data_IF_041464563906
#
_entry.id   IF_041464563906
#
_cell.length_a   1.000
_cell.length_b   1.000
_cell.length_c   1.000
_cell.angle_alpha   90.00
_cell.angle_beta   90.00
_cell.angle_gamma   90.00
#
_symmetry.space_group_name_H-M   'P 1'
#
loop_
_entity.id
_entity.type
_entity.pdbx_description
1 polymer ?
#
# COMPACT_ATOMS: atom_id res chain seq x y z
N UNK A 1 36.34 -26.79 -73.90
CA UNK A 1 36.78 -25.69 -73.18
C UNK A 1 35.82 -24.79 -73.28
N UNK A 2 34.46 -25.14 -72.80
CA UNK A 2 32.89 -24.08 -73.34
C UNK A 2 32.11 -24.82 -72.36
N UNK A 3 32.71 -25.60 -70.89
CA UNK A 3 31.68 -25.92 -69.49
C UNK A 3 31.58 -25.12 -68.68
N UNK A 4 33.05 -24.27 -68.49
CA UNK A 4 33.32 -23.52 -67.45
C UNK A 4 32.80 -21.78 -67.44
N UNK A 5 32.18 -21.26 -68.06
CA UNK A 5 31.66 -19.90 -68.61
C UNK A 5 30.14 -20.17 -68.19
N UNK A 6 29.45 -20.98 -67.65
CA UNK A 6 27.79 -21.28 -67.78
C UNK A 6 27.43 -20.69 -66.14
N UNK A 7 28.23 -20.92 -64.91
CA UNK A 7 28.35 -21.26 -63.24
C UNK A 7 28.40 -19.93 -63.14
N UNK A 8 28.83 -18.67 -63.27
CA UNK A 8 29.65 -17.58 -62.81
C UNK A 8 28.12 -16.24 -62.74
N UNK A 9 27.02 -16.24 -63.24
CA UNK A 9 25.97 -15.73 -62.82
C UNK A 9 24.40 -15.52 -62.28
N UNK A 10 24.50 -16.72 -61.54
CA UNK A 10 23.67 -16.79 -60.07
C UNK A 10 24.25 -16.03 -58.78
N UNK A 11 24.33 -15.13 -58.72
CA UNK A 11 24.78 -14.06 -57.73
C UNK A 11 23.13 -13.85 -57.31
N UNK A 12 22.75 -14.33 -56.14
CA UNK A 12 21.50 -13.96 -55.93
C UNK A 12 21.65 -12.29 -55.80
N UNK A 13 19.97 -11.63 -56.33
CA UNK A 13 20.31 -10.32 -56.13
C UNK A 13 19.55 -10.16 -54.56
N UNK A 14 20.69 -9.46 -53.99
CA UNK A 14 20.40 -8.84 -52.37
C UNK A 14 18.98 -8.25 -52.42
N UNK A 15 17.73 -8.31 -51.44
CA UNK A 15 16.68 -7.39 -52.21
C UNK A 15 17.28 -6.20 -51.67
N UNK A 16 16.48 -5.30 -52.76
CA UNK A 16 16.72 -3.76 -52.82
C UNK A 16 15.86 -3.40 -51.35
N UNK A 17 17.21 -3.00 -50.30
CA UNK A 17 16.67 -2.19 -48.93
C UNK A 17 16.04 -1.10 -49.77
N UNK A 18 14.96 -1.05 -49.04
CA UNK A 18 14.39 0.64 -49.37
C UNK A 18 14.65 1.63 -49.01
N UNK A 19 15.27 2.72 -49.42
CA UNK A 19 16.17 3.44 -48.95
C UNK A 19 15.54 4.48 -47.99
N UNK A 20 14.14 4.64 -47.93
CA UNK A 20 13.38 5.15 -47.00
C UNK A 20 13.45 4.77 -44.99
N UNK A 21 13.43 2.70 -45.26
CA UNK A 21 13.82 2.08 -44.77
C UNK A 21 15.35 2.91 -43.89
N UNK A 22 16.48 2.74 -44.42
CA UNK A 22 17.53 3.34 -44.25
C UNK A 22 17.72 4.55 -43.81
N UNK A 23 17.19 5.25 -43.90
CA UNK A 23 16.74 6.99 -43.87
C UNK A 23 16.43 6.94 -42.32
N UNK A 24 15.27 6.07 -42.07
CA UNK A 24 14.26 5.77 -40.94
C UNK A 24 15.81 5.38 -39.32
N UNK A 25 16.29 4.49 -39.87
CA UNK A 25 16.86 3.74 -39.02
C UNK A 25 17.88 4.76 -38.93
N UNK A 26 18.75 5.36 -39.81
CA UNK A 26 19.76 6.70 -39.70
C UNK A 26 18.85 7.77 -38.67
N UNK A 27 17.96 8.19 -39.09
CA UNK A 27 17.54 8.87 -38.40
C UNK A 27 17.23 8.75 -36.82
N UNK A 28 16.59 7.55 -36.63
CA UNK A 28 16.21 6.88 -35.46
C UNK A 28 17.69 6.77 -34.44
N UNK A 29 18.95 6.12 -35.39
CA UNK A 29 20.28 6.18 -34.63
C UNK A 29 20.34 7.63 -34.20
N UNK A 30 20.61 8.36 -34.93
CA UNK A 30 20.73 10.12 -34.96
C UNK A 30 20.06 10.29 -33.36
N UNK A 31 18.82 10.39 -33.16
CA UNK A 31 17.97 10.64 -32.20
C UNK A 31 18.36 10.15 -30.86
N UNK A 32 18.47 8.79 -31.39
CA UNK A 32 19.28 8.20 -29.77
C UNK A 32 20.14 8.49 -29.54
N UNK A 33 21.26 8.90 -29.75
CA UNK A 33 22.61 9.30 -29.97
C UNK A 33 22.69 10.69 -29.47
N UNK A 34 21.82 11.84 -30.58
CA UNK A 34 21.47 12.98 -29.34
C UNK A 34 20.90 12.72 -28.70
N UNK A 35 20.05 12.11 -28.04
CA UNK A 35 19.75 12.09 -26.49
C UNK A 35 20.67 11.77 -25.61
N UNK A 36 21.84 10.60 -26.19
CA UNK A 36 22.88 9.95 -25.19
C UNK A 36 23.78 11.07 -24.99
N UNK A 37 23.90 11.54 -25.84
CA UNK A 37 25.27 12.83 -26.06
C UNK A 37 24.33 13.83 -25.16
N UNK A 38 23.23 13.97 -24.85
CA UNK A 38 23.02 15.37 -23.72
C UNK A 38 22.71 15.06 -22.66
N UNK A 39 23.19 14.14 -21.83
CA UNK A 39 22.80 13.65 -20.66
C UNK A 39 24.27 14.33 -20.06
N UNK A 40 24.11 15.54 -19.46
CA UNK A 40 24.40 15.97 -18.74
C UNK A 40 25.17 15.01 -17.78
N UNK A 41 26.93 15.26 -17.31
CA UNK A 41 27.05 14.44 -16.09
C UNK A 41 26.64 14.79 -14.69
N UNK A 42 25.32 14.21 -14.28
CA UNK A 42 24.86 14.38 -12.68
C UNK A 42 25.75 13.22 -12.48
N UNK A 43 25.95 13.32 -10.88
CA UNK A 43 26.84 12.49 -10.05
C UNK A 43 25.42 11.64 -9.44
N UNK A 44 24.99 10.97 -10.40
CA UNK A 44 24.12 9.82 -9.77
C UNK A 44 24.56 8.87 -9.03
N UNK A 45 23.30 8.26 -8.24
CA UNK A 45 24.19 7.16 -7.37
C UNK A 45 24.38 5.52 -8.47
N UNK A 46 25.44 4.71 -7.76
CA UNK A 46 25.62 3.38 -8.55
C UNK A 46 23.94 2.92 -8.80
N UNK A 47 24.62 2.08 -10.16
CA UNK A 47 22.90 1.41 -11.03
C UNK A 47 23.31 0.19 -11.59
N UNK A 48 22.89 -1.21 -11.08
CA UNK A 48 22.56 -2.29 -11.43
C UNK A 48 22.90 -2.12 -12.67
N UNK A 49 23.54 -3.25 -13.87
CA UNK A 49 23.62 -3.39 -14.95
C UNK A 49 21.67 -3.79 -15.33
N UNK A 50 21.21 -3.02 -16.79
CA UNK A 50 20.34 -2.54 -17.52
C UNK A 50 19.53 -2.67 -18.19
N UNK A 51 18.21 -3.45 -18.27
CA UNK A 51 17.77 -4.38 -19.63
C UNK A 51 17.32 -2.77 -20.67
N UNK A 52 16.95 -2.88 -21.70
CA UNK A 52 16.31 -1.73 -22.71
C UNK A 52 14.92 -2.08 -21.99
N UNK A 53 14.00 -0.70 -22.21
CA UNK A 53 12.99 -0.85 -22.26
C UNK A 53 12.15 -1.26 -20.34
N UNK A 54 12.34 -2.61 -19.81
CA UNK A 54 11.95 -2.63 -18.69
C UNK A 54 12.66 -2.34 -17.48
N UNK A 55 14.09 -1.91 -18.05
CA UNK A 55 15.28 -1.45 -16.84
C UNK A 55 15.64 -2.72 -16.11
N UNK A 56 15.50 -2.59 -14.79
CA UNK A 56 16.00 -3.57 -13.29
C UNK A 56 14.97 -4.34 -13.10
N UNK A 57 13.70 -4.53 -13.74
CA UNK A 57 12.37 -4.99 -13.12
C UNK A 57 12.88 -6.69 -13.22
N UNK A 58 13.57 -6.97 -14.27
CA UNK A 58 13.90 -8.47 -14.12
C UNK A 58 15.14 -8.92 -12.64
N UNK A 59 15.59 -8.06 -12.31
CA UNK A 59 16.05 -8.49 -11.05
C UNK A 59 15.53 -8.71 -9.60
N UNK A 60 13.90 -7.98 -9.84
CA UNK A 60 12.79 -8.03 -8.89
C UNK A 60 12.24 -9.58 -9.54
N UNK A 61 12.79 -10.47 -7.95
CA UNK A 61 12.01 -12.09 -8.09
C UNK A 61 10.87 -11.68 -7.21
N UNK A 62 9.97 -13.26 -6.98
CA UNK A 62 8.99 -12.94 -6.22
C UNK A 62 8.81 -12.48 -4.74
N UNK A 63 9.89 -12.34 -4.06
CA UNK A 63 10.07 -11.67 -3.22
C UNK A 63 10.77 -10.66 -3.51
N UNK A 64 10.18 -9.39 -3.63
CA UNK A 64 11.10 -7.69 -4.05
C UNK A 64 11.94 -7.33 -3.35
N UNK A 65 11.15 -7.07 -1.62
CA UNK A 65 12.78 -7.09 -0.76
C UNK A 65 13.78 -7.68 -0.49
N UNK A 66 13.83 -8.79 -0.56
CA UNK A 66 14.90 -9.94 -0.96
C UNK A 66 15.62 -9.45 -1.71
N UNK A 67 15.51 -9.26 -3.16
CA UNK A 67 15.90 -9.19 -4.24
C UNK A 67 16.40 -7.44 -4.14
N UNK A 68 16.06 -6.35 -3.74
CA UNK A 68 16.57 -5.49 -3.41
C UNK A 68 17.33 -5.74 -2.49
N UNK A 69 17.14 -5.96 -1.20
CA UNK A 69 18.26 -6.37 -0.45
C UNK A 69 19.63 -6.90 -0.66
N UNK A 70 19.72 -7.44 -1.60
CA UNK A 70 20.78 -8.75 -2.37
C UNK A 70 21.73 -7.44 -3.71
N UNK A 71 20.38 -6.80 -3.88
CA UNK A 71 21.02 -5.61 -4.99
C UNK A 71 22.14 -4.41 -4.59
N UNK A 72 21.34 -4.02 -3.15
CA UNK A 72 22.26 -3.08 -1.98
C UNK A 72 23.63 -3.84 -1.20
N UNK A 73 23.33 -5.00 -1.58
CA UNK A 73 24.57 -5.82 -0.52
C UNK A 73 25.68 -5.82 -1.76
N UNK A 74 25.09 -6.00 -3.44
CA UNK A 74 26.31 -6.06 -3.96
C UNK A 74 26.86 -4.89 -4.75
N UNK A 75 26.03 -3.67 -4.71
CA UNK A 75 26.29 -2.55 -5.33
C UNK A 75 26.75 -1.51 -4.23
N UNK A 76 26.15 -1.08 -3.10
CA UNK A 76 26.34 -0.23 -2.45
C UNK A 76 24.66 0.00 -1.70
N UNK A 77 24.72 1.26 -0.44
CA UNK A 77 23.66 1.08 0.09
C UNK A 77 22.57 2.18 -0.43
N UNK A 78 23.33 2.69 -1.06
CA UNK A 78 22.67 3.93 -2.37
C UNK A 78 22.60 3.91 -3.58
N UNK A 79 21.11 3.25 -4.27
CA UNK A 79 21.23 2.51 -5.99
C UNK A 79 19.98 3.61 -6.11
N UNK A 80 20.66 3.65 -8.11
CA UNK A 80 19.39 4.18 -8.75
C UNK A 80 19.03 3.36 -9.53
N UNK A 81 17.86 2.38 -9.33
CA UNK A 81 17.32 1.49 -10.36
C UNK A 81 16.76 2.20 -11.69
N UNK A 82 16.18 1.54 -12.24
CA UNK A 82 15.12 2.05 -13.44
C UNK A 82 14.12 0.79 -13.33
N UNK A 83 12.50 0.95 -12.64
CA UNK A 83 11.75 0.16 -12.66
C UNK A 83 10.88 0.52 -14.14
N UNK A 84 11.07 0.00 -14.97
CA UNK A 84 10.42 0.46 -16.58
C UNK A 84 10.63 1.80 -16.77
N UNK A 85 9.91 2.80 -17.12
CA UNK A 85 10.08 4.16 -17.22
C UNK A 85 10.27 5.12 -16.09
N UNK A 86 10.17 4.59 -14.81
CA UNK A 86 10.29 4.96 -13.30
C UNK A 86 11.99 5.13 -12.71
N UNK A 87 12.62 5.95 -12.59
CA UNK A 87 13.81 5.83 -11.98
C UNK A 87 13.87 6.05 -10.40
N UNK A 88 14.14 5.15 -9.98
CA UNK A 88 13.72 4.62 -8.29
C UNK A 88 14.73 4.44 -7.79
N UNK A 89 14.94 5.58 -6.27
CA UNK A 89 15.84 5.55 -5.48
C UNK A 89 16.10 4.43 -4.72
N UNK A 90 16.92 3.27 -4.65
CA UNK A 90 17.03 2.64 -3.37
C UNK A 90 17.98 2.63 -2.16
N UNK A 91 17.43 3.34 -0.65
CA UNK A 91 17.76 3.58 0.34
C UNK A 91 17.77 2.30 1.28
N UNK A 92 18.92 1.63 1.62
CA UNK A 92 19.64 0.41 2.42
C UNK A 92 20.54 0.70 3.67
N UNK A 93 20.68 2.23 4.37
CA UNK A 93 21.28 2.32 5.76
C UNK A 93 20.60 3.24 6.00
N UNK A 94 20.98 3.67 7.60
CA UNK A 94 19.84 4.16 8.60
C UNK A 94 20.64 6.14 8.10
N UNK A 95 21.77 5.99 8.04
CA UNK A 95 22.45 7.06 7.53
C UNK A 95 21.71 8.23 6.36
N UNK A 96 21.40 7.94 5.43
CA UNK A 96 20.90 7.66 3.80
C UNK A 96 19.42 8.48 4.35
N UNK A 97 18.89 7.47 5.28
CA UNK A 97 17.62 7.38 5.03
C UNK A 97 17.12 8.61 6.42
N UNK A 98 18.08 8.97 6.79
CA UNK A 98 17.94 10.09 7.97
C UNK A 98 18.11 11.61 6.98
N UNK A 99 19.42 11.51 5.86
CA UNK A 99 19.63 12.43 5.47
C UNK A 99 18.08 12.48 4.73
N UNK A 100 17.91 11.91 4.00
CA UNK A 100 16.25 11.97 3.01
C UNK A 100 15.23 12.31 4.02
N UNK A 101 14.89 11.61 5.22
CA UNK A 101 13.52 11.76 5.14
C UNK A 101 13.44 12.84 7.01
N UNK A 102 14.94 13.07 7.28
CA UNK A 102 14.95 14.42 8.08
C UNK A 102 15.48 15.52 7.48
N UNK A 103 16.37 15.26 7.00
CA UNK A 103 17.75 16.52 6.67
C UNK A 103 17.00 17.26 5.32
N UNK A 104 16.28 17.23 4.34
CA UNK A 104 15.62 17.23 3.62
C UNK A 104 14.44 16.47 2.96
N UNK A 105 13.78 16.15 4.22
CA UNK A 105 11.95 15.85 4.26
C UNK A 105 11.13 16.80 3.42
N UNK A 106 11.18 17.93 2.99
CA UNK A 106 10.20 18.49 2.13
C UNK A 106 10.61 18.37 0.89
N UNK A 107 11.71 17.86 0.26
CA UNK A 107 12.18 17.39 -0.94
C UNK A 107 11.26 16.13 -0.72
N UNK A 108 11.37 14.82 -0.34
CA UNK A 108 11.46 13.94 -0.87
C UNK A 108 9.92 13.66 -0.56
N UNK A 109 9.07 14.02 0.15
CA UNK A 109 7.95 14.14 0.98
C UNK A 109 6.55 13.50 0.56
N UNK A 110 6.87 13.83 -1.23
CA UNK A 110 5.54 13.67 -1.68
C UNK A 110 5.65 12.11 -2.21
N UNK A 111 4.39 11.67 -2.09
CA UNK A 111 3.56 10.23 -2.62
C UNK A 111 3.51 10.04 -4.18
N UNK A 112 4.32 8.77 -4.39
CA UNK A 112 4.13 8.09 -5.92
C UNK A 112 2.76 7.82 -6.26
N UNK A 113 2.16 9.31 -7.00
CA UNK A 113 0.59 8.60 -7.47
C UNK A 113 0.75 7.46 -8.82
N UNK A 114 0.17 6.51 -8.16
CA UNK A 114 -0.44 4.88 -8.90
C UNK A 114 -2.18 5.07 -9.42
N UNK A 115 -2.18 4.00 -10.49
CA UNK A 115 -3.43 3.94 -10.81
C UNK A 115 -4.41 3.23 -9.94
N UNK A 116 -4.07 2.28 -8.76
CA UNK A 116 -4.54 1.97 -8.07
C UNK A 116 -5.08 3.06 -6.59
N UNK A 117 -3.82 4.29 -6.62
CA UNK A 117 -4.40 4.62 -5.53
C UNK A 117 -4.95 6.07 -5.94
N UNK A 118 -5.13 6.76 -7.15
CA UNK A 118 -5.95 7.68 -7.62
C UNK A 118 -7.40 7.04 -7.76
N UNK A 119 -7.76 5.68 -8.16
CA UNK A 119 -8.52 5.16 -8.09
C UNK A 119 -9.81 5.00 -6.78
N UNK A 120 -8.83 4.57 -5.88
CA UNK A 120 -9.32 3.62 -4.59
C UNK A 120 -9.43 4.50 -3.74
N UNK A 121 -8.30 5.89 -4.14
CA UNK A 121 -8.53 6.98 -2.53
C UNK A 121 -8.97 8.61 -3.31
N UNK A 122 -10.11 8.46 -3.79
CA UNK A 122 -10.56 9.33 -4.31
C UNK A 122 -9.81 10.53 -4.77
N UNK A 123 -8.73 9.96 -6.25
CA UNK A 123 -7.55 10.80 -6.95
C UNK A 123 -6.64 11.05 -5.67
N UNK A 124 -6.17 10.78 -4.71
CA UNK A 124 -5.58 10.70 -3.68
C UNK A 124 -5.36 11.65 -2.93
N UNK A 125 -6.49 11.31 -2.03
CA UNK A 125 -7.45 12.85 -1.40
C UNK A 125 -7.12 12.10 0.18
N UNK A 126 -6.60 11.27 0.47
CA UNK A 126 -6.05 10.32 1.83
C UNK A 126 -4.85 11.17 2.08
N UNK A 127 -4.32 10.45 3.25
CA UNK A 127 -3.16 11.20 4.43
C UNK A 127 -1.61 10.44 3.48
N UNK A 128 -2.49 8.88 3.49
CA UNK A 128 -1.43 7.84 3.18
C UNK A 128 -0.42 8.42 1.60
N UNK A 129 -1.11 8.75 0.95
CA UNK A 129 -0.92 9.06 -0.38
C UNK A 129 -1.24 10.58 -1.32
N UNK A 130 -1.71 11.22 -0.49
CA UNK A 130 -1.75 12.90 -1.20
C UNK A 130 -0.28 13.61 -1.15
N UNK A 131 -0.40 14.12 -2.27
CA UNK A 131 0.82 14.97 -2.12
C UNK A 131 1.28 16.31 -1.08
N UNK A 132 2.58 16.37 -0.56
CA UNK A 132 2.97 17.21 0.02
C UNK A 132 2.48 18.63 -0.07
N UNK A 133 1.27 19.61 0.77
CA UNK A 133 0.82 20.87 0.64
C UNK A 133 0.34 20.79 1.75
N UNK A 134 -0.92 22.26 1.24
CA UNK A 134 -1.58 22.45 2.49
C UNK A 134 -2.65 21.53 2.70
N UNK A 135 -3.15 20.75 1.60
CA UNK A 135 -4.25 19.86 1.84
C UNK A 135 -4.03 19.28 3.06
N UNK A 136 -2.70 18.50 2.60
CA UNK A 136 -1.97 17.48 3.22
C UNK A 136 -1.63 17.55 4.76
N UNK A 137 -1.44 19.06 5.02
CA UNK A 137 -1.09 19.75 6.18
C UNK A 137 -2.30 19.24 7.11
N UNK A 138 -3.50 20.06 6.34
CA UNK A 138 -4.76 20.08 7.40
C UNK A 138 -5.66 18.75 7.10
N UNK A 139 -5.31 18.02 6.27
CA UNK A 139 -5.62 16.22 7.15
C UNK A 139 -4.98 15.63 7.61
N UNK A 140 -3.86 15.71 7.67
CA UNK A 140 -2.79 15.51 9.09
C UNK A 140 -3.16 15.81 10.33
N UNK A 141 -3.43 17.57 10.06
CA UNK A 141 -3.64 17.77 11.40
C UNK A 141 -4.85 17.61 11.85
N UNK A 142 -6.11 17.29 11.46
CA UNK A 142 -7.45 16.55 11.78
C UNK A 142 -6.87 15.17 12.23
N UNK A 143 -6.39 14.08 11.56
CA UNK A 143 -5.76 13.17 12.10
C UNK A 143 -5.57 12.65 13.53
N UNK A 144 -4.36 13.55 13.46
CA UNK A 144 -3.85 13.84 14.71
C UNK A 144 -3.94 14.39 16.20
N UNK A 145 -4.62 15.24 15.99
CA UNK A 145 -5.59 16.24 16.84
C UNK A 145 -6.83 15.68 17.42
N UNK A 146 -7.70 15.56 16.49
CA UNK A 146 -9.05 14.62 16.27
C UNK A 146 -9.36 13.74 16.52
N UNK A 147 -8.78 12.26 16.18
CA UNK A 147 -8.81 11.58 15.95
C UNK A 147 -8.03 10.11 16.71
N UNK A 148 -6.73 10.52 16.57
CA UNK A 148 -5.55 9.61 17.36
C UNK A 148 -4.93 10.66 18.17
N UNK A 149 -5.40 11.77 19.35
CA UNK A 149 -4.95 12.12 20.30
C UNK A 149 -4.45 10.94 21.23
N UNK A 150 -4.10 11.65 22.36
CA UNK A 150 -3.44 10.11 23.52
C UNK A 150 -4.66 10.02 24.21
N UNK A 151 -5.65 11.27 24.60
CA UNK A 151 -6.71 11.49 25.10
C UNK A 151 -8.37 10.83 23.98
N UNK A 152 -7.85 10.90 23.02
CA UNK A 152 -9.07 10.17 21.96
C UNK A 152 -8.49 8.56 21.67
N UNK A 153 -7.85 8.31 21.84
CA UNK A 153 -7.27 6.75 22.18
C UNK A 153 -7.39 5.98 23.41
N UNK A 154 -7.39 6.71 24.25
CA UNK A 154 -7.86 6.38 25.78
C UNK A 154 -9.39 6.43 25.54
N UNK A 155 -10.02 6.98 25.30
CA UNK A 155 -11.51 7.03 25.46
C UNK A 155 -11.97 5.66 24.64
N UNK A 156 -11.40 5.02 23.54
CA UNK A 156 -11.51 3.91 23.13
C UNK A 156 -11.08 2.48 23.77
N UNK A 157 -10.31 2.73 25.53
CA UNK A 157 -9.24 1.59 25.79
C UNK A 157 -11.00 0.58 26.41
N UNK A 158 -11.77 0.89 26.67
CA UNK A 158 -12.90 -0.31 26.33
C UNK A 158 -13.08 -1.23 25.29
N UNK A 159 -13.55 -0.69 24.17
CA UNK A 159 -13.34 -1.26 23.27
C UNK A 159 -12.21 -2.35 22.87
N UNK A 160 -10.85 -1.87 23.43
CA UNK A 160 -9.97 -2.76 23.27
C UNK A 160 -9.88 -3.74 24.30
N UNK A 161 -10.38 -3.50 25.18
CA UNK A 161 -10.46 -4.51 26.64
C UNK A 161 -11.51 -5.32 26.31
N UNK A 162 -12.82 -5.31 25.89
CA UNK A 162 -13.94 -6.19 25.62
C UNK A 162 -12.92 -7.10 24.17
N UNK A 163 -12.59 -6.40 23.00
CA UNK A 163 -12.41 -7.48 21.79
C UNK A 163 -11.22 -8.35 22.60
N UNK A 164 -10.35 -8.16 23.06
CA UNK A 164 -8.84 -8.79 23.60
C UNK A 164 -9.60 -10.21 24.98
N UNK A 165 -10.95 -9.39 25.77
CA UNK A 165 -11.29 -10.31 26.61
C UNK A 165 -11.96 -11.41 25.60
N UNK A 166 -13.19 -10.93 24.22
CA UNK A 166 -13.69 -12.16 23.57
C UNK A 166 -12.63 -13.20 23.34
N UNK A 167 -11.06 -12.52 22.61
CA UNK A 167 -10.24 -13.36 22.02
C UNK A 167 -10.03 -14.54 22.82
N UNK A 168 -9.48 -13.97 24.26
CA UNK A 168 -8.97 -14.99 25.47
C UNK A 168 -9.88 -16.04 25.76
N UNK A 169 -11.13 -15.35 25.35
CA UNK A 169 -12.46 -16.25 25.66
C UNK A 169 -12.51 -17.33 24.97
N UNK A 170 -12.51 -17.05 23.55
CA UNK A 170 -12.48 -18.31 22.37
C UNK A 170 -11.09 -19.02 22.50
N UNK A 171 -10.35 -18.84 22.84
CA UNK A 171 -8.61 -19.10 22.94
C UNK A 171 -9.24 -20.35 24.20
N UNK A 172 -9.41 -19.75 25.20
CA UNK A 172 -9.96 -20.57 26.40
C UNK A 172 -10.64 -21.98 26.36
N UNK A 173 -11.74 -21.44 25.88
CA UNK A 173 -13.14 -22.81 25.28
C UNK A 173 -12.26 -23.89 25.05
N UNK A 174 -11.36 -23.24 23.45
CA UNK A 174 -10.69 -24.10 22.33
C UNK A 174 -9.85 -24.86 23.25
N UNK A 175 -9.27 -24.45 24.24
CA UNK A 175 -8.12 -25.22 24.81
C UNK A 175 -8.65 -26.16 26.24
N UNK A 176 -9.61 -25.55 26.22
CA UNK A 176 -10.62 -27.01 27.16
C UNK A 176 -11.26 -27.85 26.46
N UNK A 177 -11.73 -27.70 25.13
CA UNK A 177 -12.20 -28.93 24.46
C UNK A 177 -10.86 -29.50 23.51
N UNK A 178 -9.18 -29.47 24.07
CA UNK A 178 -8.49 -29.72 23.33
C UNK A 178 -8.56 -29.46 21.68
N UNK A 179 -9.25 -28.36 21.25
CA UNK A 179 -9.28 -28.33 19.77
C UNK A 179 -8.16 -27.31 19.42
N UNK A 180 -7.58 -27.26 18.11
CA UNK A 180 -6.31 -26.49 17.51
C UNK A 180 -7.51 -24.87 17.23
N UNK A 181 -6.71 -24.24 17.09
CA UNK A 181 -6.78 -22.99 16.75
C UNK A 181 -6.21 -22.17 15.69
N UNK A 182 -6.50 -21.24 14.89
CA UNK A 182 -6.34 -20.65 13.82
C UNK A 182 -6.03 -18.90 14.55
N UNK A 183 -4.76 -18.95 15.01
CA UNK A 183 -4.61 -17.75 15.82
C UNK A 183 -4.49 -16.48 14.69
N UNK A 184 -4.02 -16.34 13.66
CA UNK A 184 -3.69 -15.88 12.11
C UNK A 184 -5.15 -14.94 12.20
N UNK A 185 -6.12 -15.71 11.90
CA UNK A 185 -7.57 -15.67 11.50
C UNK A 185 -8.04 -14.94 13.13
N UNK A 186 -7.79 -15.08 14.05
CA UNK A 186 -8.61 -14.87 15.38
C UNK A 186 -7.80 -13.12 15.36
N UNK A 187 -6.67 -12.98 15.58
CA UNK A 187 -5.64 -11.67 15.08
C UNK A 187 -6.12 -10.71 14.34
N UNK A 188 -6.39 -10.98 13.32
CA UNK A 188 -7.04 -10.36 11.87
C UNK A 188 -8.17 -9.53 12.67
N UNK A 189 -9.38 -10.69 13.29
CA UNK A 189 -10.96 -10.25 13.73
C UNK A 189 -10.82 -9.45 14.45
N UNK A 190 -9.76 -9.81 15.57
CA UNK A 190 -9.76 -9.02 16.68
C UNK A 190 -9.28 -7.19 16.13
N UNK A 191 -8.37 -7.21 14.83
CA UNK A 191 -7.56 -5.95 15.09
C UNK A 191 -8.80 -5.21 14.21
N UNK A 192 -9.71 -6.14 13.08
CA UNK A 192 -10.30 -5.47 12.60
C UNK A 192 -11.74 -4.86 13.13
N UNK A 193 -12.35 -5.73 14.65
CA UNK A 193 -13.60 -5.42 14.71
C UNK A 193 -13.19 -4.32 16.14
N UNK A 194 -12.09 -3.96 16.53
CA UNK A 194 -11.28 -3.03 17.31
C UNK A 194 -11.21 -1.45 16.36
N UNK A 195 -10.71 -1.56 15.13
CA UNK A 195 -10.93 -0.73 14.07
C UNK A 195 -11.93 -0.02 13.54
N UNK A 196 -12.92 -0.96 13.02
CA UNK A 196 -14.09 -0.80 12.71
C UNK A 196 -15.33 -0.47 14.64
N UNK A 197 -15.63 -0.67 15.43
CA UNK A 197 -16.08 -0.33 16.60
C UNK A 197 -15.47 1.56 17.24
N UNK A 198 -14.04 1.47 16.59
CA UNK A 198 -13.87 3.02 16.77
C UNK A 198 -14.10 4.09 15.95
N UNK A 199 -13.96 3.60 14.39
CA UNK A 199 -14.70 4.51 13.39
C UNK A 199 -16.50 4.62 12.99
N UNK A 200 -17.02 3.43 13.27
CA UNK A 200 -18.15 2.98 13.10
C UNK A 200 -19.32 2.61 14.03
N UNK A 201 -18.27 2.15 15.51
CA UNK A 201 -19.14 1.58 16.34
C UNK A 201 -20.14 0.38 16.45
N UNK A 202 -19.62 -0.54 15.37
CA UNK A 202 -20.02 -1.73 14.67
C UNK A 202 -19.13 -2.60 14.93
N UNK A 203 -19.16 -3.82 14.96
CA UNK A 203 -18.37 -5.15 15.40
C UNK A 203 -18.60 -5.38 13.44
N UNK A 204 -17.14 -6.25 12.63
CA UNK A 204 -17.34 -6.73 11.77
C UNK A 204 -18.29 -8.14 11.48
N UNK A 205 -18.23 -8.61 12.70
CA UNK A 205 -19.40 -9.71 12.51
C UNK A 205 -20.77 -9.83 12.72
N UNK A 206 -21.45 -8.41 13.04
CA UNK A 206 -22.83 -8.04 12.98
C UNK A 206 -23.45 -8.56 11.82
N UNK A 207 -22.90 -8.04 10.35
CA UNK A 207 -23.43 -7.75 9.32
C UNK A 207 -24.25 -8.94 8.54
N UNK A 208 -23.52 -10.08 8.92
CA UNK A 208 -24.00 -11.00 7.82
C UNK A 208 -23.97 -12.83 8.40
N UNK A 209 -24.81 -13.72 8.09
CA UNK A 209 -25.20 -14.95 9.16
C UNK A 209 -24.08 -15.87 8.27
N UNK A 210 -23.25 -15.53 7.59
CA UNK A 210 -22.22 -16.39 7.05
C UNK A 210 -20.93 -16.47 7.78
N UNK A 211 -20.59 -15.22 8.86
CA UNK A 211 -19.10 -14.95 9.74
C UNK A 211 -18.01 -14.06 8.87
N UNK A 212 -18.56 -13.74 7.85
CA UNK A 212 -17.18 -12.93 7.09
C UNK A 212 -17.62 -11.50 6.84
N UNK A 213 -16.98 -10.93 7.29
CA UNK A 213 -17.54 -9.65 7.41
C UNK A 213 -17.40 -8.43 6.22
N UNK A 214 -17.95 -8.32 5.77
CA UNK A 214 -18.09 -7.78 4.13
C UNK A 214 -17.27 -6.21 4.36
N UNK A 215 -16.38 -5.51 5.65
CA UNK A 215 -15.39 -5.00 5.88
C UNK A 215 -14.23 -5.15 5.59
N UNK A 216 -14.33 -6.34 6.04
CA UNK A 216 -12.45 -7.09 6.73
C UNK A 216 -12.39 -7.81 5.07
N UNK A 217 -13.32 -8.19 3.50
CA UNK A 217 -13.37 -8.14 3.09
C UNK A 217 -12.61 -7.37 1.95
N UNK A 218 -13.07 -6.18 1.88
CA UNK A 218 -13.16 -4.44 1.36
C UNK A 218 -12.18 -4.13 1.70
N UNK A 219 -11.21 -4.14 2.58
CA UNK A 219 -9.90 -3.77 3.23
C UNK A 219 -8.97 -4.56 2.54
N UNK A 220 -9.40 -5.98 3.00
CA UNK A 220 -8.17 -6.90 1.99
C UNK A 220 -8.32 -7.07 0.61
N UNK A 221 -9.41 -7.24 0.09
CA UNK A 221 -9.38 -6.53 -1.60
C UNK A 221 -8.58 -5.23 -1.70
N UNK A 222 -8.64 -4.04 -1.38
CA UNK A 222 -7.92 -2.97 -0.87
C UNK A 222 -6.54 -3.18 -1.18
N UNK A 223 -5.91 -3.86 -0.17
CA UNK A 223 -4.39 -4.22 0.08
C UNK A 223 -4.15 -5.02 -0.87
N UNK A 224 -4.78 -5.96 -1.51
CA UNK A 224 -4.29 -6.63 -2.41
C UNK A 224 -3.84 -5.92 -4.16
N UNK A 225 -5.53 -5.20 -4.26
CA UNK A 225 -5.40 -4.66 -5.62
C UNK A 225 -4.04 -3.56 -5.56
N UNK A 226 -4.28 -2.79 -4.50
CA UNK A 226 -3.36 -1.98 -4.15
C UNK A 226 -1.46 -1.87 -4.29
N UNK A 227 -1.21 -3.14 -3.68
CA UNK A 227 -0.30 -3.78 -4.01
C UNK A 227 0.26 -4.85 -5.61
N UNK A 228 -1.08 -5.00 -6.17
CA UNK A 228 -0.48 -5.18 -7.29
C UNK A 228 -0.34 -4.95 -8.54
N UNK A 229 0.36 -5.49 -9.23
CA UNK A 229 1.26 -4.94 -10.42
C UNK A 229 0.58 -4.38 -11.55
N UNK A 230 0.96 -3.19 -11.76
CA UNK A 230 0.08 -2.14 -12.76
C UNK A 230 1.35 -1.52 -13.54
N UNK A 231 1.00 -2.62 -15.45
CA UNK A 231 1.80 -2.23 -16.38
C UNK A 231 2.00 -1.10 -16.58
N UNK A 232 0.70 -0.60 -16.36
CA UNK A 232 0.53 1.51 -17.20
C UNK A 232 1.40 2.78 -15.83
N UNK A 233 1.73 2.28 -14.68
CA UNK A 233 1.95 2.55 -13.72
C UNK A 233 3.71 2.47 -14.05
N UNK A 234 3.45 1.64 -14.62
CA UNK A 234 5.59 1.41 -14.99
C UNK A 234 6.01 1.78 -16.72
N UNK A 235 5.31 1.34 -17.20
CA UNK A 235 5.10 1.56 -19.03
C UNK A 235 3.90 2.40 -19.35
N UNK A 236 3.93 3.70 -19.27
CA UNK A 236 2.37 4.68 -19.37
C UNK A 236 2.20 4.22 -20.78
N UNK A 237 2.85 3.58 -21.58
CA UNK A 237 2.27 3.84 -23.28
C UNK A 237 1.90 2.24 -23.08
N UNK A 238 1.93 1.51 -22.55
CA UNK A 238 0.96 0.14 -22.36
C UNK A 238 -0.16 0.02 -21.51
N UNK A 239 -0.92 1.40 -20.77
CA UNK A 239 -2.13 1.24 -19.66
C UNK A 239 -2.78 0.76 -20.73
N UNK A 240 -3.33 0.28 -21.35
CA UNK A 240 -4.58 -0.04 -22.55
C UNK A 240 -4.35 -1.42 -21.90
N UNK A 241 -2.92 -2.38 -21.70
CA UNK A 241 -2.93 -3.58 -21.09
C UNK A 241 -4.01 -3.69 -19.58
N UNK A 242 -4.18 -2.58 -18.73
CA UNK A 242 -4.54 -3.42 -17.25
C UNK A 242 -5.88 -3.10 -17.43
N UNK A 243 -6.42 -2.54 -18.59
CA UNK A 243 -7.88 -2.51 -19.06
C UNK A 243 -8.32 -3.98 -19.35
N UNK A 244 -7.75 -4.89 -20.23
CA UNK A 244 -7.59 -5.89 -21.41
C UNK A 244 -7.21 -7.08 -19.93
N UNK A 245 -6.54 -6.70 -19.21
CA UNK A 245 -6.27 -7.83 -17.74
C UNK A 245 -7.29 -7.99 -17.16
N UNK A 246 -7.75 -6.80 -17.35
CA UNK A 246 -9.05 -6.70 -16.24
C UNK A 246 -8.44 -5.95 -14.22
N UNK A 247 -7.36 -5.87 -14.06
CA UNK A 247 -7.41 -4.45 -13.29
C UNK A 247 -7.59 -3.33 -13.00
N UNK A 248 -8.02 -2.59 -13.88
CA UNK A 248 -8.83 -1.40 -14.15
C UNK A 248 -10.09 -1.74 -13.77
N UNK A 249 -10.70 -2.73 -14.54
CA UNK A 249 -12.36 -2.95 -14.33
C UNK A 249 -12.43 -3.60 -12.57
N UNK A 250 -11.39 -4.56 -12.36
CA UNK A 250 -11.43 -4.58 -10.39
C UNK A 250 -11.22 -3.53 -9.67
N UNK A 251 -10.64 -2.70 -10.11
CA UNK A 251 -10.28 -1.72 -8.89
C UNK A 251 -11.66 -0.17 -9.19
N UNK A 252 -12.07 -0.40 -9.88
CA UNK A 252 -13.46 0.33 -9.88
C UNK A 252 -14.95 -0.68 -9.51
N UNK A 253 -14.74 -1.56 -9.97
CA UNK A 253 -15.83 -2.64 -8.72
C UNK A 253 -15.64 -2.40 -7.54
N UNK A 254 -14.28 -2.55 -7.01
CA UNK A 254 -13.79 -2.64 -5.45
C UNK A 254 -14.48 -0.95 -5.23
N UNK A 255 -14.16 -0.35 -6.23
CA UNK A 255 -13.93 1.45 -5.50
C UNK A 255 -15.54 1.49 -5.38
N UNK A 256 -16.80 1.59 -6.31
CA UNK A 256 -17.88 1.39 -6.01
C UNK A 256 -18.46 0.70 -4.70
N UNK A 257 -18.18 -0.63 -4.75
CA UNK A 257 -18.29 -0.93 -3.45
C UNK A 257 -17.77 -0.07 -1.95
N UNK A 258 -16.79 0.08 -2.04
CA UNK A 258 -16.13 0.98 -1.11
C UNK A 258 -17.22 2.56 -0.85
N UNK A 259 -17.09 2.66 -2.12
CA UNK A 259 -18.19 3.85 -2.10
C UNK A 259 -19.41 4.32 -1.55
N UNK A 260 -20.40 2.58 -2.12
CA UNK A 260 -21.18 2.92 -1.75
C UNK A 260 -22.18 2.32 -0.01
N UNK A 261 -20.40 1.35 0.35
CA UNK A 261 -20.50 1.48 1.87
C UNK A 261 -20.24 2.47 3.01
N UNK A 262 -19.35 3.19 2.72
CA UNK A 262 -19.19 4.38 3.48
C UNK A 262 -20.71 5.32 2.85
N UNK A 263 -21.37 5.52 2.26
CA UNK A 263 -22.39 6.40 1.73
C UNK A 263 -23.69 5.89 2.47
N UNK A 264 -23.50 4.50 2.97
CA UNK A 264 -24.28 4.12 3.55
C UNK A 264 -24.13 4.38 5.35
N UNK A 265 -23.04 3.79 5.64
CA UNK A 265 -22.89 4.45 7.15
C UNK A 265 -22.73 6.03 7.23
N UNK A 266 -22.15 6.80 6.53
CA UNK A 266 -22.46 8.40 6.74
C UNK A 266 -24.17 8.71 6.70
N UNK A 267 -24.95 8.33 5.73
CA UNK A 267 -26.27 8.05 5.78
C UNK A 267 -26.98 7.70 6.86
N UNK A 268 -26.72 6.37 7.65
CA UNK A 268 -27.11 5.88 9.12
C UNK A 268 -26.40 6.64 10.18
N UNK A 269 -25.57 7.05 10.19
CA UNK A 269 -25.29 8.73 11.56
C UNK A 269 -25.49 10.04 10.81
N UNK A 270 -25.90 10.24 9.74
CA UNK A 270 -26.71 11.51 9.86
C UNK A 270 -28.39 11.34 9.95
N UNK A 271 -28.50 10.02 10.13
CA UNK A 271 -30.36 9.50 10.62
C UNK A 271 -30.32 9.63 12.14
N UNK A 272 -29.34 8.96 12.57
CA UNK A 272 -29.22 8.95 14.31
C UNK A 272 -29.24 9.85 14.89
N UNK A 273 -30.26 10.92 15.28
CA UNK A 273 -30.19 12.11 15.74
C UNK A 273 -29.87 11.63 17.15
N UNK A 274 -28.89 11.87 17.27
CA UNK A 274 -27.68 12.35 18.63
C UNK A 274 -28.63 12.45 19.64
N UNK A 275 -29.58 12.06 20.75
CA UNK A 275 -29.90 12.48 21.91
C UNK A 275 -29.15 11.97 22.89
N UNK A 276 -27.98 11.25 23.08
CA UNK A 276 -27.45 10.60 23.91
C UNK A 276 -26.21 11.41 23.95
N UNK A 277 -25.68 11.84 24.87
CA UNK A 277 -24.26 12.78 25.30
C UNK A 277 -23.09 12.08 25.43
N UNK A 278 -22.34 13.09 24.93
CA UNK A 278 -21.20 13.01 24.60
C UNK A 278 -19.85 12.19 24.95
N UNK A 279 -19.89 11.02 25.49
CA UNK A 279 -18.83 10.25 26.18
C UNK A 279 -18.63 9.02 24.95
N UNK A 280 -19.39 8.47 23.72
CA UNK A 280 -18.71 7.62 23.10
C UNK A 280 -18.38 7.68 21.52
N UNK A 281 -18.55 9.35 21.14
CA UNK A 281 -18.51 9.14 19.86
C UNK A 281 -17.70 8.69 18.37
N UNK A 282 -18.21 7.87 17.87
CA UNK A 282 -17.14 7.13 17.29
C UNK A 282 -16.34 8.08 15.78
N UNK A 283 -15.30 7.57 15.31
CA UNK A 283 -14.67 8.84 14.30
C UNK A 283 -15.38 9.30 13.19
N UNK A 284 -16.77 9.30 13.05
CA UNK A 284 -17.73 9.50 12.06
C UNK A 284 -18.60 10.78 12.94
N UNK A 285 -18.79 10.68 13.86
CA UNK A 285 -19.50 10.96 14.77
C UNK A 285 -18.46 12.50 15.13
N UNK A 286 -17.28 12.33 15.49
CA UNK A 286 -16.54 13.42 15.50
C UNK A 286 -16.01 14.36 14.75
N UNK A 287 -15.71 13.70 12.64
CA UNK A 287 -15.76 14.28 11.66
C UNK A 287 -16.84 14.86 11.52
N UNK A 288 -17.95 14.23 11.45
CA UNK A 288 -19.37 15.00 10.54
C UNK A 288 -19.69 16.51 12.40
N UNK A 289 -19.52 16.14 12.89
CA UNK A 289 -19.95 17.29 14.15
C UNK A 289 -18.94 18.33 14.00
N UNK A 290 -17.49 18.13 13.76
CA UNK A 290 -16.45 19.15 13.56
C UNK A 290 -16.57 20.05 12.04
N UNK A 291 -17.04 19.32 10.99
CA UNK A 291 -17.91 19.85 10.00
C UNK A 291 -19.43 20.70 10.09
N UNK A 292 -19.96 20.38 11.12
CA UNK A 292 -21.21 21.17 11.37
C UNK A 292 -20.67 22.17 11.70
N UNK A 293 -20.01 21.96 12.93
CA UNK A 293 -19.45 23.56 13.83
C UNK A 293 -18.72 24.36 12.58
N UNK A 294 -18.39 24.10 11.52
CA UNK A 294 -17.57 24.94 10.85
C UNK A 294 -15.98 24.78 10.84
N UNK A 295 -15.65 24.15 11.83
CA UNK A 295 -13.99 24.12 12.47
C UNK A 295 -12.96 23.44 11.33
N UNK A 296 -14.27 22.91 10.27
CA UNK A 296 -13.29 22.16 8.95
C UNK A 296 -14.54 22.30 7.71
N UNK A 297 -13.43 22.62 6.43
CA UNK A 297 -13.91 22.64 5.38
C UNK A 297 -13.83 20.93 5.10
N UNK A 298 -14.12 19.74 5.38
CA UNK A 298 -14.54 19.17 4.67
C UNK A 298 -15.35 18.52 3.71
N UNK A 299 -15.49 18.23 2.27
CA UNK A 299 -16.53 17.26 1.36
C UNK A 299 -16.42 15.99 1.87
N UNK A 300 -17.47 15.16 1.53
CA UNK A 300 -17.93 14.04 1.80
C UNK A 300 -16.94 13.20 1.44
N UNK A 301 -16.14 13.45 0.03
CA UNK A 301 -15.17 12.49 -0.24
C UNK A 301 -13.92 12.31 0.82
N UNK A 302 -12.94 13.64 1.11
CA UNK A 302 -12.08 13.67 1.85
C UNK A 302 -12.33 12.85 3.64
N UNK A 303 -14.04 12.92 3.87
CA UNK A 303 -14.16 11.90 5.15
C UNK A 303 -14.44 10.53 5.08
N UNK A 304 -14.35 10.31 3.29
CA UNK A 304 -14.58 8.69 3.18
C UNK A 304 -12.95 8.59 2.93
N UNK A 305 -12.23 9.44 2.49
CA UNK A 305 -10.97 8.77 1.86
C UNK A 305 -10.14 8.64 3.55
N UNK A 306 -10.17 9.71 4.61
CA UNK A 306 -9.56 9.28 5.80
C UNK A 306 -10.46 8.20 6.69
N UNK A 307 -11.96 7.80 6.28
CA UNK A 307 -12.28 6.40 6.62
C UNK A 307 -11.38 5.37 6.57
N UNK A 308 -11.18 5.29 5.01
CA UNK A 308 -11.12 4.31 3.94
C UNK A 308 -8.70 3.81 4.67
N UNK A 309 -8.35 5.19 4.90
CA UNK A 309 -6.95 5.01 5.59
C UNK A 309 -6.93 4.78 6.85
N UNK A 310 -7.85 5.20 7.45
CA UNK A 310 -7.71 4.21 9.16
C UNK A 310 -8.30 2.87 9.02
N UNK A 311 -9.44 2.36 8.08
CA UNK A 311 -9.33 0.87 8.39
C UNK A 311 -8.30 0.36 7.18
N UNK A 312 -8.12 0.70 6.48
CA UNK A 312 -6.55 -0.19 5.35
C UNK A 312 -5.53 -0.05 6.85
N UNK A 313 -5.19 0.74 7.02
CA UNK A 313 -4.08 0.97 7.74
C UNK A 313 -4.09 0.42 9.35
N UNK A 314 -5.11 0.75 9.94
CA UNK A 314 -5.06 -0.48 11.32
C UNK A 314 -5.87 -1.86 11.48
N UNK A 315 -6.23 -2.60 10.36
CA UNK A 315 -6.60 -3.47 10.31
C UNK A 315 -5.84 -4.80 10.12
N UNK A 316 -5.35 -4.69 9.15
CA UNK A 316 -4.40 -5.72 8.24
C UNK A 316 -2.75 -5.64 9.08
N UNK A 317 -2.49 -4.50 9.21
CA UNK A 317 -1.00 -4.19 9.77
C UNK A 317 -0.75 -4.50 11.45
N UNK A 318 -1.75 -4.28 12.22
CA UNK A 318 -1.57 -4.69 13.49
C UNK A 318 -1.93 -6.50 13.46
N UNK A 319 -2.70 -6.81 13.10
CA UNK A 319 -3.14 -8.64 12.91
C UNK A 319 -1.60 -8.91 12.90
N UNK A 320 -1.63 -8.61 11.09
CA UNK A 320 0.06 -8.87 10.68
C UNK A 320 1.01 -9.24 11.57
N UNK A 321 1.22 -8.19 12.23
CA UNK A 321 2.39 -7.62 13.25
C UNK A 321 2.25 -8.55 14.36
N UNK A 322 1.14 -8.75 14.58
CA UNK A 322 1.10 -9.65 15.96
C UNK A 322 0.89 -11.14 15.75
N UNK A 323 0.27 -11.44 14.75
CA UNK A 323 0.68 -12.90 14.17
C UNK A 323 1.83 -13.18 13.97
N UNK A 324 3.27 -12.27 12.98
CA UNK A 324 4.64 -12.12 13.07
C UNK A 324 5.20 -12.73 14.49
N UNK A 325 5.33 -11.66 15.52
CA UNK A 325 5.38 -11.67 16.97
C UNK A 325 5.03 -12.75 17.75
N UNK A 326 3.75 -13.50 17.63
CA UNK A 326 3.46 -15.45 18.03
C UNK A 326 4.80 -15.99 17.17
N UNK A 327 4.52 -16.09 15.94
CA UNK A 327 5.57 -16.90 15.10
C UNK A 327 6.54 -16.99 15.40
N UNK A 328 7.43 -15.61 15.68
CA UNK A 328 8.57 -15.39 16.40
C UNK A 328 8.88 -16.13 17.75
N UNK A 329 8.10 -15.49 18.75
CA UNK A 329 8.07 -16.30 20.06
C UNK A 329 7.64 -17.98 19.97
N UNK A 330 7.17 -18.32 19.85
CA UNK A 330 6.84 -20.08 19.29
C UNK A 330 8.25 -20.83 18.80
N UNK A 331 9.35 -19.92 18.21
CA UNK A 331 10.35 -20.63 17.71
C UNK A 331 11.41 -20.30 18.44
N UNK A 332 11.10 -19.45 19.26
CA UNK A 332 12.16 -19.60 20.40
C UNK A 332 11.77 -19.38 21.61
N UNK A 333 11.32 -20.62 22.28
CA UNK A 333 11.26 -20.63 23.49
C UNK A 333 11.61 -19.84 24.35
N UNK A 334 13.28 -20.01 24.50
CA UNK A 334 14.15 -18.70 25.72
C UNK A 334 12.88 -17.56 25.65
N UNK A 335 13.05 -16.56 24.37
CA UNK A 335 12.09 -15.56 24.17
C UNK A 335 10.78 -15.19 24.95
N UNK A 336 10.75 -16.59 24.28
CA UNK A 336 8.81 -16.74 25.12
C UNK A 336 8.92 -16.50 26.51
N UNK A 337 9.77 -17.17 27.49
CA UNK A 337 9.88 -17.37 28.70
C UNK A 337 10.15 -15.97 29.23
N UNK A 338 11.29 -15.65 28.48
CA UNK A 338 11.97 -13.78 29.20
C UNK A 338 10.43 -12.67 28.76
N UNK A 339 9.61 -12.84 27.75
CA UNK A 339 8.70 -11.90 27.17
C UNK A 339 7.49 -12.24 28.66
N UNK A 340 7.24 -13.97 28.72
CA UNK A 340 6.05 -14.59 30.27
C UNK A 340 6.73 -13.43 31.48
N UNK A 341 7.82 -13.79 32.03
CA UNK A 341 8.14 -13.83 33.01
C UNK A 341 8.38 -12.19 33.00
N UNK A 342 8.72 -11.20 32.21
CA UNK A 342 8.22 -10.08 31.94
C UNK A 342 6.43 -9.26 32.22
N UNK A 343 5.94 -9.76 31.45
CA UNK A 343 4.71 -9.51 31.85
C UNK A 343 3.70 -10.05 33.38
N UNK A 344 4.39 -10.89 33.18
CA UNK A 344 3.76 -11.31 34.87
C UNK A 344 4.54 -10.59 35.82
N UNK A 345 5.68 -10.23 35.83
CA UNK A 345 6.42 -9.02 36.58
C UNK A 345 5.64 -8.01 36.77
N UNK A 346 5.14 -7.37 35.75
CA UNK A 346 4.64 -5.97 35.52
C UNK A 346 2.89 -6.14 35.90
N UNK A 347 2.30 -7.29 35.64
CA UNK A 347 0.67 -7.59 35.68
C UNK A 347 0.34 -8.23 36.47
N UNK A 348 1.44 -9.03 37.60
CA UNK A 348 1.38 -10.22 38.23
C UNK A 348 0.33 -11.28 37.89
N UNK A 349 0.38 -12.51 38.83
CA UNK A 349 0.00 -13.42 38.31
C UNK A 349 -1.86 -13.56 38.86
N UNK A 350 -2.74 -13.26 36.84
CA UNK A 350 -4.12 -12.88 36.79
C UNK A 350 -4.55 -14.71 36.75
#
# INVERSE_FOLDING_TARGET
MDLLKMELLNVPKLPSINPLFVSLILLFTLLIWHKLAKRKHLNLPPSPPKLPIIGNIHQLGKLPHRSLRDLSRNYGSLLLLHLGCNPTLLVSSADMVREILKDHDAVFSDRPSSTATNILFYGCRDIAFAPYGEYWRQQKKLSVVELLSHRRVHSFQFVRDEEVELLINKIRRACLKGDSINLSEMLMLVSSNIVSRCVISRRSEEEEEDGCCKFGQLAKSTVVLLTSFCVGDLFPYLRWVDVLTGYIPRLKALFGELDSFFDQIIKEHTTLKTDDEVSNKDFISIIMQLQKDGMLEIDLTNIKAILLDTFVAGTDTTGATTEWMMAELLQRPNVMKKVQEEVRNVVGNI
#
